data_IF_447546842902
#
_entry.id   IF_447546842902
#
_cell.length_a   1.000
_cell.length_b   1.000
_cell.length_c   1.000
_cell.angle_alpha   90.00
_cell.angle_beta   90.00
_cell.angle_gamma   90.00
#
_symmetry.space_group_name_H-M   'P 1'
#
loop_
_entity.id
_entity.type
_entity.pdbx_description
1 polymer ?
#
# COMPACT_ATOMS: atom_id res chain seq x y z
N UNK A 1 32.51 -1.54 -12.31
CA UNK A 1 32.78 -3.00 -12.11
C UNK A 1 31.83 -3.69 -10.93
N UNK A 2 31.95 -2.41 -9.49
CA UNK A 2 30.83 -3.44 -8.70
C UNK A 2 29.26 -3.17 -8.44
N UNK A 3 28.57 -2.43 -9.06
CA UNK A 3 27.18 -1.88 -9.32
C UNK A 3 26.71 -3.52 -10.17
N UNK A 4 27.67 -4.22 -11.53
CA UNK A 4 27.55 -5.09 -11.91
C UNK A 4 27.72 -6.30 -11.23
N UNK A 5 28.08 -6.73 -10.55
CA UNK A 5 28.69 -7.28 -9.36
C UNK A 5 27.14 -7.30 -8.45
N UNK A 6 26.64 -6.68 -8.03
CA UNK A 6 25.92 -6.44 -7.27
C UNK A 6 24.71 -6.58 -7.82
N UNK A 7 24.06 -6.19 -9.01
CA UNK A 7 22.82 -6.67 -9.42
C UNK A 7 23.03 -8.24 -10.12
N UNK A 8 24.19 -9.12 -10.32
CA UNK A 8 24.13 -10.37 -10.35
C UNK A 8 23.84 -11.26 -8.84
N UNK A 9 24.48 -10.37 -8.42
CA UNK A 9 23.92 -10.95 -6.45
C UNK A 9 22.38 -10.85 -6.30
N UNK A 10 21.96 -10.29 -7.09
CA UNK A 10 20.41 -9.96 -6.26
C UNK A 10 20.01 -10.77 -6.75
N UNK A 11 20.17 -10.97 -8.77
CA UNK A 11 19.62 -11.97 -9.77
C UNK A 11 19.29 -13.09 -8.76
N UNK A 12 20.32 -13.84 -8.71
CA UNK A 12 20.86 -15.07 -8.09
C UNK A 12 20.29 -15.30 -7.03
N UNK A 13 20.02 -14.28 -5.86
CA UNK A 13 19.47 -14.35 -4.78
C UNK A 13 17.60 -14.28 -5.01
N UNK A 14 17.60 -13.94 -5.68
CA UNK A 14 15.84 -13.84 -6.15
C UNK A 14 15.67 -15.25 -7.24
N UNK A 15 16.53 -16.51 -8.16
CA UNK A 15 16.54 -16.95 -8.27
C UNK A 15 16.56 -18.08 -7.83
N UNK A 16 17.01 -17.85 -6.24
CA UNK A 16 17.89 -18.99 -5.39
C UNK A 16 16.17 -19.09 -4.49
N UNK A 17 15.73 -17.91 -3.91
CA UNK A 17 14.40 -17.29 -3.65
C UNK A 17 13.33 -18.27 -4.27
N UNK A 18 12.77 -17.92 -5.71
CA UNK A 18 11.77 -18.36 -6.25
C UNK A 18 12.15 -20.22 -6.36
N UNK A 19 13.34 -19.92 -6.62
CA UNK A 19 13.72 -22.20 -6.67
C UNK A 19 13.21 -22.83 -5.14
N UNK A 20 13.29 -21.91 -3.92
CA UNK A 20 12.83 -22.62 -2.53
C UNK A 20 11.44 -22.62 -2.63
N UNK A 21 10.75 -21.29 -3.35
CA UNK A 21 9.61 -21.24 -3.26
C UNK A 21 8.49 -22.06 -4.00
N UNK A 22 9.34 -22.99 -5.02
CA UNK A 22 8.69 -23.66 -5.83
C UNK A 22 8.30 -25.19 -5.24
N UNK A 23 9.80 -25.24 -4.32
CA UNK A 23 10.48 -26.79 -3.39
C UNK A 23 9.11 -26.81 -2.49
N UNK A 24 8.82 -25.25 -1.99
CA UNK A 24 7.55 -25.44 -0.64
C UNK A 24 6.80 -26.14 -1.02
N UNK A 25 6.13 -25.37 -2.51
CA UNK A 25 4.95 -25.73 -3.19
C UNK A 25 4.50 -26.89 -3.62
N UNK A 26 5.52 -27.81 -4.30
CA UNK A 26 5.65 -29.39 -4.58
C UNK A 26 5.65 -30.15 -3.47
N UNK A 27 6.18 -29.51 -2.53
CA UNK A 27 5.99 -30.57 -1.07
C UNK A 27 4.70 -30.49 -0.37
N UNK A 28 4.09 -29.06 -0.42
CA UNK A 28 2.43 -28.90 0.16
C UNK A 28 1.47 -29.79 -0.99
N UNK A 29 1.96 -29.80 -2.23
CA UNK A 29 1.11 -30.95 -2.99
C UNK A 29 1.06 -32.01 -2.59
N UNK A 30 2.27 -32.57 -2.59
CA UNK A 30 3.15 -34.17 -2.14
C UNK A 30 2.40 -34.65 -1.09
N UNK A 31 2.35 -33.31 0.34
CA UNK A 31 2.08 -33.65 1.56
C UNK A 31 0.22 -33.66 1.59
N UNK A 32 -0.13 -33.06 0.45
CA UNK A 32 -1.71 -32.81 -0.02
C UNK A 32 -2.09 -34.40 -0.17
N UNK A 33 -1.68 -35.11 -1.72
CA UNK A 33 -2.12 -36.35 -2.01
C UNK A 33 -1.61 -37.43 -1.28
N UNK A 34 -0.66 -37.49 -0.28
CA UNK A 34 -0.43 -38.76 0.86
C UNK A 34 -1.66 -38.58 2.05
N UNK A 35 -2.02 -37.12 2.36
CA UNK A 35 -2.94 -36.77 3.10
C UNK A 35 -4.56 -37.73 2.34
N UNK A 36 -4.57 -37.07 1.14
CA UNK A 36 -6.09 -37.57 0.60
C UNK A 36 -5.88 -39.10 0.64
N UNK A 37 -4.61 -40.06 -0.03
CA UNK A 37 -4.50 -41.51 -0.18
C UNK A 37 -4.59 -42.15 1.33
N UNK A 38 -4.29 -41.41 2.26
CA UNK A 38 -4.82 -41.53 4.02
C UNK A 38 -5.82 -41.40 4.28
N UNK A 39 -6.63 -40.96 3.28
CA UNK A 39 -8.11 -40.51 4.06
C UNK A 39 -9.23 -41.78 3.66
N UNK A 40 -8.58 -41.67 2.05
CA UNK A 40 -9.06 -42.82 1.41
C UNK A 40 -9.18 -44.06 1.73
N UNK A 41 -7.73 -44.50 2.65
CA UNK A 41 -7.61 -46.19 2.61
C UNK A 41 -8.64 -45.82 3.76
N UNK A 42 -8.44 -44.97 4.94
CA UNK A 42 -8.92 -45.27 6.14
C UNK A 42 -10.76 -45.30 6.50
N UNK A 43 -11.40 -44.04 5.45
CA UNK A 43 -12.75 -43.74 5.43
C UNK A 43 -13.11 -44.38 4.29
N UNK A 44 -12.57 -45.21 3.84
CA UNK A 44 -13.46 -45.93 2.15
C UNK A 44 -14.83 -46.81 3.24
N UNK A 45 -15.99 -47.08 2.53
CA UNK A 45 -16.79 -48.00 2.95
C UNK A 45 -16.54 -49.31 2.99
N UNK A 46 -16.87 -50.40 3.73
CA UNK A 46 -16.70 -51.62 4.12
C UNK A 46 -17.76 -52.05 3.01
N UNK A 47 -17.45 -53.30 2.46
CA UNK A 47 -18.32 -54.31 1.60
C UNK A 47 -19.61 -54.67 2.40
N UNK A 48 -19.47 -54.45 3.85
CA UNK A 48 -21.25 -55.18 4.30
C UNK A 48 -21.69 -53.98 5.18
N UNK A 49 -21.30 -52.79 4.90
CA UNK A 49 -21.73 -51.39 5.55
C UNK A 49 -22.61 -50.18 5.25
N UNK A 50 -24.39 -50.58 5.48
CA UNK A 50 -25.21 -49.80 5.22
C UNK A 50 -24.87 -48.05 4.79
N UNK A 51 -25.72 -47.48 4.18
CA UNK A 51 -25.15 -45.60 4.11
C UNK A 51 -25.54 -45.09 5.37
N UNK A 52 -26.09 -45.39 6.22
CA UNK A 52 -26.23 -44.99 7.76
C UNK A 52 -24.87 -45.38 8.57
N UNK A 53 -24.62 -46.63 8.89
CA UNK A 53 -23.52 -47.10 9.74
C UNK A 53 -22.53 -46.58 8.82
N UNK A 54 -21.85 -46.68 7.60
CA UNK A 54 -21.06 -45.93 6.93
C UNK A 54 -20.67 -44.61 7.68
N UNK A 55 -21.64 -43.46 7.07
CA UNK A 55 -21.98 -42.29 7.40
C UNK A 55 -21.62 -41.92 9.19
N UNK A 56 -22.31 -42.61 10.01
CA UNK A 56 -22.16 -42.38 11.26
C UNK A 56 -20.47 -42.85 11.78
N UNK A 57 -20.25 -43.73 11.32
CA UNK A 57 -18.69 -44.32 11.26
C UNK A 57 -17.75 -42.85 10.71
N UNK A 58 -17.77 -42.15 9.83
CA UNK A 58 -16.90 -41.27 9.02
C UNK A 58 -17.11 -40.20 9.93
N UNK A 59 -18.24 -39.45 10.14
CA UNK A 59 -18.75 -38.79 11.18
C UNK A 59 -18.82 -38.29 12.34
N UNK A 60 -18.66 -39.46 13.02
CA UNK A 60 -18.03 -39.51 14.73
C UNK A 60 -16.92 -39.10 14.91
N UNK A 61 -17.00 -38.48 16.08
CA UNK A 61 -16.14 -37.46 16.73
C UNK A 61 -15.27 -38.68 17.69
N UNK A 62 -13.98 -39.11 17.23
CA UNK A 62 -13.30 -39.85 18.44
C UNK A 62 -12.52 -39.45 19.59
N UNK A 63 -11.83 -40.13 20.19
CA UNK A 63 -10.77 -38.96 21.08
C UNK A 63 -9.68 -37.99 20.40
N UNK A 64 -9.99 -37.19 19.82
CA UNK A 64 -9.64 -36.00 19.31
C UNK A 64 -9.96 -35.00 19.78
N UNK A 65 -9.20 -33.73 19.52
CA UNK A 65 -9.53 -32.68 20.00
C UNK A 65 -10.81 -31.72 19.10
N UNK A 66 -11.75 -30.54 18.83
CA UNK A 66 -12.27 -30.20 18.16
C UNK A 66 -12.00 -29.59 17.08
N UNK A 67 -10.45 -29.18 17.36
CA UNK A 67 -9.73 -29.05 16.23
C UNK A 67 -9.41 -29.81 15.06
N UNK A 68 -8.95 -30.92 15.57
CA UNK A 68 -8.41 -32.37 15.14
C UNK A 68 -9.10 -32.69 14.17
N UNK A 69 -10.68 -33.08 14.98
CA UNK A 69 -11.63 -33.36 14.58
C UNK A 69 -12.33 -32.51 13.07
N UNK A 70 -12.49 -31.22 13.17
CA UNK A 70 -12.86 -30.64 12.20
C UNK A 70 -12.17 -30.18 11.10
N UNK A 71 -10.76 -30.44 11.83
CA UNK A 71 -9.22 -30.35 10.52
C UNK A 71 -9.75 -31.92 9.48
N UNK A 72 -9.75 -33.06 10.65
CA UNK A 72 -10.48 -34.43 9.85
C UNK A 72 -11.72 -34.31 8.40
N UNK A 73 -12.64 -33.68 9.24
CA UNK A 73 -13.85 -33.82 8.79
C UNK A 73 -13.73 -32.76 7.33
N UNK A 74 -13.09 -31.51 7.10
CA UNK A 74 -12.49 -31.08 6.42
C UNK A 74 -12.14 -31.83 4.79
N UNK A 75 -10.84 -32.74 5.84
CA UNK A 75 -9.84 -33.73 4.43
C UNK A 75 -11.32 -35.10 4.22
N UNK A 76 -11.96 -35.22 4.76
CA UNK A 76 -12.88 -36.56 4.73
C UNK A 76 -14.05 -35.93 3.19
N UNK A 77 -14.54 -34.76 3.52
CA UNK A 77 -15.56 -34.22 2.74
C UNK A 77 -14.71 -33.59 1.55
N UNK A 78 -13.24 -32.98 1.03
CA UNK A 78 -12.44 -32.92 -0.17
C UNK A 78 -12.01 -33.75 -0.83
N UNK A 79 -12.52 -35.00 0.22
CA UNK A 79 -11.69 -36.18 -0.32
C UNK A 79 -13.70 -37.32 -1.19
N UNK A 80 -14.34 -37.20 -0.34
CA UNK A 80 -15.47 -37.66 -0.73
C UNK A 80 -16.46 -36.71 -0.56
N UNK A 81 -16.33 -35.76 -1.75
CA UNK A 81 -17.58 -34.90 -2.14
C UNK A 81 -18.80 -35.01 -2.39
N UNK A 82 -19.27 -36.59 -2.89
CA UNK A 82 -20.16 -37.06 -3.56
C UNK A 82 -20.98 -37.99 -2.69
N UNK A 83 -20.52 -37.73 -1.30
CA UNK A 83 -21.50 -38.27 -0.38
C UNK A 83 -22.59 -38.15 0.27
N UNK A 84 -23.49 -38.25 0.47
CA UNK A 84 -25.25 -37.58 0.20
C UNK A 84 -25.04 -37.30 1.75
N UNK A 85 -24.25 -37.88 2.70
CA UNK A 85 -24.10 -37.18 3.78
C UNK A 85 -23.36 -35.69 4.30
N UNK A 86 -23.46 -34.67 3.01
CA UNK A 86 -23.01 -33.43 3.08
C UNK A 86 -23.91 -33.08 2.76
N UNK A 87 -25.51 -33.04 1.89
CA UNK A 87 -26.38 -32.45 0.92
C UNK A 87 -27.85 -33.30 1.73
N UNK A 88 -27.83 -34.45 2.02
CA UNK A 88 -29.00 -34.85 2.56
C UNK A 88 -29.79 -34.44 3.67
N UNK A 89 -30.89 -33.90 3.70
CA UNK A 89 -31.69 -34.19 4.75
C UNK A 89 -31.41 -34.96 6.04
N UNK A 90 -31.57 -36.04 5.68
CA UNK A 90 -31.94 -37.79 6.14
C UNK A 90 -30.50 -37.53 7.37
N UNK A 91 -29.53 -37.21 6.67
CA UNK A 91 -27.85 -37.15 7.60
C UNK A 91 -27.42 -36.37 8.42
N UNK A 92 -28.06 -35.44 8.50
CA UNK A 92 -28.15 -33.89 8.82
C UNK A 92 -27.90 -34.35 10.79
N UNK A 93 -28.04 -35.40 11.25
CA UNK A 93 -27.64 -35.47 12.63
C UNK A 93 -26.25 -36.01 12.36
N UNK A 94 -25.97 -36.70 11.56
CA UNK A 94 -24.51 -36.69 11.66
C UNK A 94 -23.12 -35.94 11.42
N UNK A 95 -23.62 -34.95 10.21
CA UNK A 95 -22.86 -33.89 10.42
C UNK A 95 -23.10 -32.60 11.56
N UNK A 96 -24.14 -32.67 12.45
CA UNK A 96 -24.17 -31.58 13.28
C UNK A 96 -23.26 -31.38 13.87
N UNK A 97 -22.78 -32.20 14.40
CA UNK A 97 -21.48 -31.93 15.32
C UNK A 97 -20.45 -30.55 14.64
N UNK A 98 -20.13 -31.64 13.73
CA UNK A 98 -19.22 -30.74 12.78
C UNK A 98 -18.80 -29.75 12.35
N UNK A 99 -20.29 -29.09 11.39
CA UNK A 99 -21.33 -27.54 11.56
C UNK A 99 -21.11 -26.57 12.97
N UNK A 100 -21.79 -27.48 13.46
CA UNK A 100 -21.38 -26.25 15.36
C UNK A 100 -20.06 -25.99 15.41
N UNK A 101 -19.49 -27.10 15.49
CA UNK A 101 -18.47 -26.59 16.07
C UNK A 101 -17.44 -25.67 14.74
N UNK A 102 -17.78 -25.86 13.62
CA UNK A 102 -17.00 -25.17 12.50
C UNK A 102 -17.51 -23.29 12.75
N UNK A 103 -18.94 -23.27 12.89
CA UNK A 103 -19.33 -22.12 13.16
C UNK A 103 -19.42 -21.54 14.07
N UNK A 104 -19.32 -21.74 15.40
CA UNK A 104 -19.32 -21.50 17.13
C UNK A 104 -17.38 -21.07 16.63
N UNK A 105 -16.37 -20.96 15.68
CA UNK A 105 -15.22 -21.44 15.47
C UNK A 105 -14.87 -20.03 14.42
N UNK A 106 -15.99 -19.87 13.47
CA UNK A 106 -16.00 -18.47 12.84
C UNK A 106 -16.66 -17.40 13.49
N UNK A 107 -17.56 -17.75 14.91
CA UNK A 107 -18.27 -16.44 15.08
C UNK A 107 -17.13 -15.71 15.75
N UNK A 108 -15.87 -16.38 17.23
CA UNK A 108 -14.85 -15.90 17.54
C UNK A 108 -13.75 -15.01 16.44
N UNK A 109 -14.03 -15.73 14.90
CA UNK A 109 -12.70 -15.55 14.45
C UNK A 109 -12.96 -14.10 13.91
N UNK A 110 -14.32 -14.34 13.47
CA UNK A 110 -15.32 -12.69 12.71
C UNK A 110 -15.19 -11.65 13.67
N UNK A 111 -15.61 -11.83 15.09
CA UNK A 111 -14.89 -10.88 16.32
C UNK A 111 -13.56 -10.35 16.43
N UNK A 112 -13.46 -11.36 16.57
CA UNK A 112 -11.55 -10.41 15.92
C UNK A 112 -11.00 -10.02 14.68
N UNK A 113 -11.15 -10.31 13.64
CA UNK A 113 -11.62 -9.84 12.27
C UNK A 113 -12.06 -8.33 12.42
N UNK A 114 -13.25 -7.89 12.90
CA UNK A 114 -14.04 -6.90 12.81
C UNK A 114 -13.56 -5.45 13.46
N UNK A 115 -13.19 -6.06 14.77
CA UNK A 115 -12.44 -5.09 15.82
C UNK A 115 -10.91 -4.75 15.13
N UNK A 116 -10.68 -5.54 14.18
CA UNK A 116 -9.25 -5.13 13.57
C UNK A 116 -9.25 -4.20 12.51
N UNK A 117 -10.71 -4.70 12.01
CA UNK A 117 -11.02 -3.77 10.66
C UNK A 117 -11.19 -2.47 11.17
N UNK A 118 -12.52 -2.03 12.08
CA UNK A 118 -12.33 -0.91 13.11
C UNK A 118 -11.88 0.03 12.98
N UNK A 119 -10.46 -0.82 13.85
CA UNK A 119 -8.98 -0.20 14.09
C UNK A 119 -8.27 0.52 13.07
N UNK A 120 -7.82 -0.54 12.17
CA UNK A 120 -7.60 0.23 10.67
C UNK A 120 -8.23 1.28 10.28
N UNK A 121 -9.57 1.28 10.31
CA UNK A 121 -10.63 2.23 9.78
C UNK A 121 -10.67 3.39 10.59
N UNK A 122 -10.45 3.37 12.16
CA UNK A 122 -10.08 4.75 12.99
C UNK A 122 -8.83 5.12 12.80
N UNK A 123 -7.70 4.19 12.59
CA UNK A 123 -6.65 4.85 12.33
C UNK A 123 -6.20 5.61 10.45
N UNK A 124 -6.75 5.26 10.15
CA UNK A 124 -6.97 6.07 8.70
C UNK A 124 -7.48 7.08 8.55
N UNK A 125 -8.35 7.26 9.04
CA UNK A 125 -10.03 8.66 9.17
C UNK A 125 -8.44 10.06 10.28
N UNK A 126 -7.83 9.05 11.09
CA UNK A 126 -7.17 9.92 12.10
C UNK A 126 -5.68 10.18 11.42
N UNK A 127 -5.93 9.60 10.17
CA UNK A 127 -4.20 9.60 9.26
C UNK A 127 -4.67 10.73 8.68
N UNK A 128 -6.16 10.46 7.75
CA UNK A 128 -6.09 11.74 6.42
C UNK A 128 -6.60 13.05 7.47
N UNK A 129 -7.06 13.74 8.70
CA UNK A 129 -7.68 14.12 9.27
C UNK A 129 -6.05 15.01 9.58
N UNK A 130 -5.05 14.23 9.81
CA UNK A 130 -3.77 14.99 10.23
C UNK A 130 -3.16 15.54 8.56
N UNK A 131 -3.77 14.91 7.77
CA UNK A 131 -3.03 15.02 5.97
C UNK A 131 -3.83 16.39 5.74
N UNK A 132 -4.79 16.86 5.93
CA UNK A 132 -5.87 18.18 5.46
C UNK A 132 -5.43 19.25 6.70
N UNK A 133 -5.02 18.83 7.86
CA UNK A 133 -4.18 20.35 8.67
C UNK A 133 -3.08 20.70 8.29
N UNK A 134 -2.54 19.23 7.64
CA UNK A 134 -1.11 19.93 7.06
C UNK A 134 -1.20 20.51 5.71
N UNK A 135 -2.25 20.41 4.60
CA UNK A 135 -2.06 20.78 3.72
C UNK A 135 -2.95 22.61 4.29
N UNK A 136 -3.61 22.73 4.94
CA UNK A 136 -4.20 23.63 5.05
C UNK A 136 -3.12 24.66 6.18
N UNK A 137 -2.41 24.33 6.64
CA UNK A 137 -1.39 24.83 7.05
C UNK A 137 -0.15 25.54 5.84
N UNK A 138 0.18 24.34 5.10
CA UNK A 138 1.01 25.02 3.69
C UNK A 138 0.54 25.92 2.92
N UNK A 139 -1.42 25.92 2.67
CA UNK A 139 -1.71 27.07 2.16
C UNK A 139 -1.84 28.30 2.63
N UNK A 140 -2.08 28.93 4.20
CA UNK A 140 -2.02 29.84 4.76
C UNK A 140 -0.58 29.86 5.00
N UNK A 141 0.84 29.36 4.84
CA UNK A 141 1.90 29.73 4.83
C UNK A 141 1.85 30.85 3.78
N UNK A 142 1.98 29.70 2.42
CA UNK A 142 1.86 30.45 0.97
C UNK A 142 1.26 31.65 1.01
N UNK A 143 0.18 32.06 1.38
CA UNK A 143 -0.42 33.06 1.60
C UNK A 143 0.07 34.06 2.36
N UNK A 144 0.38 33.95 3.40
CA UNK A 144 1.29 34.83 4.36
C UNK A 144 2.83 35.11 3.05
N UNK A 145 3.51 34.37 2.86
CA UNK A 145 4.44 34.47 1.93
C UNK A 145 4.27 35.38 1.02
N UNK A 146 2.71 35.39 0.31
CA UNK A 146 2.48 36.35 -0.75
C UNK A 146 2.18 37.25 -0.22
N UNK A 147 1.80 37.81 0.75
CA UNK A 147 1.46 38.85 1.84
C UNK A 147 2.74 39.73 2.07
N UNK A 148 3.68 39.20 2.43
CA UNK A 148 5.31 39.52 3.00
C UNK A 148 5.69 39.86 1.65
N UNK A 149 5.54 39.53 0.67
CA UNK A 149 6.13 39.65 -1.02
C UNK A 149 5.49 40.99 -1.17
N UNK A 150 4.26 41.29 -1.38
CA UNK A 150 3.40 42.20 -2.09
C UNK A 150 3.86 43.21 -0.96
N UNK A 151 3.86 43.34 0.13
CA UNK A 151 4.41 44.70 1.11
C UNK A 151 5.83 45.08 0.96
N UNK A 152 6.49 44.26 0.79
CA UNK A 152 7.98 44.40 0.81
C UNK A 152 8.71 44.99 -0.77
N UNK A 153 7.99 44.42 -1.73
CA UNK A 153 8.19 44.56 -3.28
C UNK A 153 7.50 45.51 -4.21
N UNK A 154 6.13 46.05 -3.63
CA UNK A 154 5.38 46.89 -3.97
C UNK A 154 6.27 47.82 -4.93
N UNK A 155 5.78 48.45 -5.25
CA UNK A 155 6.03 49.96 -6.09
C UNK A 155 6.01 50.94 -5.42
N UNK A 156 6.89 51.91 -5.21
CA UNK A 156 7.02 53.47 -4.21
C UNK A 156 6.27 54.30 -5.14
N UNK A 157 5.30 55.58 -4.17
CA UNK A 157 4.66 55.74 -5.09
C UNK A 157 5.73 57.06 -6.55
N UNK A 158 6.77 57.14 -5.83
CA UNK A 158 7.32 57.73 -7.29
C UNK A 158 8.27 56.75 -7.89
N UNK A 159 8.74 56.38 -8.06
CA UNK A 159 9.53 55.35 -8.69
C UNK A 159 8.70 54.79 -9.86
N UNK A 160 10.10 55.14 -10.88
CA UNK A 160 9.78 54.74 -12.43
C UNK A 160 9.75 53.29 -12.45
N UNK A 161 9.46 52.76 -13.59
CA UNK A 161 9.46 51.34 -13.95
C UNK A 161 10.83 50.90 -14.42
N UNK A 162 11.56 51.48 -13.81
CA UNK A 162 13.11 50.84 -14.74
C UNK A 162 14.06 50.62 -12.91
N UNK A 163 13.53 51.78 -12.35
CA UNK A 163 14.11 51.92 -10.52
C UNK A 163 13.26 50.93 -9.96
N UNK A 164 12.18 50.51 -10.35
CA UNK A 164 10.78 49.25 -9.82
C UNK A 164 12.00 48.49 -9.72
N UNK A 165 12.07 47.81 -11.48
CA UNK A 165 12.61 46.51 -11.78
C UNK A 165 13.92 46.44 -11.16
N UNK A 166 14.78 47.16 -11.49
CA UNK A 166 16.24 47.12 -11.55
C UNK A 166 15.95 47.04 -9.55
N UNK A 167 15.38 47.15 -8.59
CA UNK A 167 15.49 46.83 -7.25
C UNK A 167 14.52 45.56 -6.95
N UNK A 168 13.30 44.98 -7.51
CA UNK A 168 12.97 43.99 -7.47
C UNK A 168 13.82 42.72 -7.53
N UNK A 169 14.44 42.87 -9.08
CA UNK A 169 15.09 42.19 -9.36
C UNK A 169 16.86 41.84 -8.90
N UNK A 170 17.25 43.02 -8.31
CA UNK A 170 18.35 43.25 -7.83
C UNK A 170 18.83 41.98 -6.45
N UNK A 171 20.14 41.27 -6.35
CA UNK A 171 20.57 40.19 -5.77
C UNK A 171 21.06 41.25 -4.48
N UNK A 172 20.09 40.96 -3.51
CA UNK A 172 21.32 41.17 -2.49
C UNK A 172 22.26 40.81 -1.12
N UNK A 173 22.61 40.21 -0.30
CA UNK A 173 23.44 39.42 0.51
C UNK A 173 22.63 38.34 0.81
N UNK A 174 22.07 37.33 -0.09
CA UNK A 174 21.68 36.24 -0.06
C UNK A 174 22.61 35.22 -1.15
N UNK A 175 22.27 33.43 -0.96
CA UNK A 175 22.76 32.98 -1.50
C UNK A 175 22.54 33.27 -2.92
N UNK A 176 22.63 32.10 -3.74
CA UNK A 176 22.16 32.14 -5.17
C UNK A 176 20.38 31.31 -5.17
N UNK A 177 20.65 30.33 -4.51
CA UNK A 177 19.28 29.54 -3.80
C UNK A 177 18.66 30.73 -3.45
N UNK A 178 18.64 31.50 -2.30
CA UNK A 178 17.72 32.47 -1.73
C UNK A 178 16.94 33.32 -2.71
N UNK A 179 18.78 33.89 -3.65
CA UNK A 179 18.01 34.78 -4.50
C UNK A 179 16.70 34.33 -5.45
N UNK A 180 17.26 33.41 -5.93
CA UNK A 180 16.76 32.35 -6.63
C UNK A 180 15.12 32.20 -6.16
N UNK A 181 14.65 31.17 -4.91
CA UNK A 181 13.62 31.78 -4.42
C UNK A 181 12.19 32.67 -4.23
N UNK A 182 13.29 33.63 -3.94
CA UNK A 182 12.95 34.74 -3.34
C UNK A 182 12.49 35.23 -4.74
N UNK A 183 12.87 34.87 -6.19
CA UNK A 183 12.15 36.00 -7.16
C UNK A 183 11.26 35.59 -7.92
N UNK A 184 11.08 34.15 -8.08
CA UNK A 184 10.16 32.77 -7.69
C UNK A 184 9.03 33.16 -7.35
N UNK A 185 9.21 33.52 -5.90
CA UNK A 185 7.59 34.15 -5.19
C UNK A 185 7.63 35.59 -6.04
N UNK A 186 8.42 36.70 -6.20
CA UNK A 186 8.11 38.04 -6.90
C UNK A 186 7.92 37.59 -7.99
N UNK A 187 7.86 36.79 -9.19
CA UNK A 187 7.07 36.63 -10.26
C UNK A 187 5.58 35.99 -10.12
N UNK A 188 5.56 35.14 -9.30
CA UNK A 188 4.61 34.22 -8.97
C UNK A 188 3.16 35.61 -8.19
N UNK A 189 3.69 36.49 -7.61
CA UNK A 189 2.96 37.52 -6.85
C UNK A 189 2.99 38.77 -7.87
N UNK A 190 3.25 39.03 -9.03
CA UNK A 190 3.15 40.04 -9.83
C UNK A 190 3.24 39.62 -11.33
N UNK A 191 2.48 38.58 -11.77
CA UNK A 191 2.56 38.02 -12.70
C UNK A 191 2.47 39.30 -13.93
N UNK A 192 1.59 40.30 -13.78
CA UNK A 192 1.70 41.16 -14.94
C UNK A 192 2.59 42.36 -15.11
N UNK A 193 3.95 42.13 -14.23
CA UNK A 193 4.75 42.87 -14.07
C UNK A 193 5.61 42.56 -15.77
N UNK A 194 6.05 44.04 -16.32
CA UNK A 194 6.93 43.74 -17.41
C UNK A 194 8.23 43.36 -17.85
N UNK A 195 8.82 43.72 -16.87
CA UNK A 195 10.10 42.90 -16.37
C UNK A 195 10.30 41.69 -16.31
N UNK A 196 8.79 40.71 -16.81
CA UNK A 196 8.98 39.04 -16.98
C UNK A 196 8.93 38.67 -18.88
N UNK A 197 8.81 39.87 -19.34
CA UNK A 197 8.03 40.17 -20.66
C UNK A 197 8.72 40.56 -21.98
N UNK A 198 9.02 41.79 -21.55
CA UNK A 198 9.57 42.99 -22.22
C UNK A 198 11.17 42.87 -22.67
N UNK A 199 11.47 43.34 -23.78
CA UNK A 199 12.67 42.86 -24.56
C UNK A 199 13.32 43.96 -23.09
N UNK A 200 13.02 45.16 -23.36
CA UNK A 200 13.46 46.27 -22.67
C UNK A 200 14.09 46.23 -21.39
N UNK A 201 13.65 45.08 -20.55
CA UNK A 201 13.84 44.76 -19.17
C UNK A 201 14.69 43.41 -18.95
N UNK A 202 14.94 42.59 -19.91
CA UNK A 202 15.82 41.54 -19.87
C UNK A 202 17.46 41.79 -18.84
N UNK A 203 17.74 43.06 -19.25
CA UNK A 203 19.15 43.22 -18.65
C UNK A 203 18.75 42.90 -16.82
N UNK A 204 17.80 43.17 -16.04
CA UNK A 204 16.99 42.83 -15.13
C UNK A 204 17.39 41.50 -14.73
N UNK A 205 16.32 40.69 -15.13
CA UNK A 205 15.91 39.44 -15.36
C UNK A 205 17.26 38.28 -15.22
N UNK A 206 18.10 38.57 -15.98
CA UNK A 206 19.21 38.02 -16.69
C UNK A 206 20.03 37.11 -15.85
N UNK A 207 20.43 37.66 -14.36
CA UNK A 207 21.03 36.86 -13.52
C UNK A 207 19.74 35.93 -13.09
N UNK A 208 18.85 36.22 -12.78
CA UNK A 208 18.07 34.79 -12.09
C UNK A 208 17.60 33.93 -13.09
N UNK A 209 17.29 34.58 -14.90
CA UNK A 209 17.38 33.55 -15.65
C UNK A 209 18.65 32.34 -15.50
N UNK A 210 20.09 33.30 -15.94
CA UNK A 210 21.46 32.32 -15.70
C UNK A 210 21.12 31.15 -14.63
N UNK A 211 21.36 31.80 -13.38
CA UNK A 211 21.00 31.01 -12.63
C UNK A 211 20.01 29.30 -11.91
N UNK A 212 18.99 30.32 -12.96
CA UNK A 212 17.75 28.82 -12.88
C UNK A 212 18.55 27.61 -14.04
N UNK A 213 18.55 28.56 -14.89
CA UNK A 213 19.35 27.48 -16.48
C UNK A 213 20.34 26.95 -15.84
N UNK A 214 21.14 27.19 -15.19
CA UNK A 214 22.65 26.76 -14.95
C UNK A 214 22.54 25.21 -13.77
N UNK A 215 21.51 25.60 -12.89
CA UNK A 215 20.91 24.72 -12.46
C UNK A 215 20.00 23.51 -12.75
N UNK A 216 19.18 23.61 -13.66
CA UNK A 216 19.00 22.59 -14.41
C UNK A 216 19.45 21.95 -15.03
N UNK A 217 20.88 22.28 -15.13
CA UNK A 217 22.00 21.43 -16.44
C UNK A 217 22.94 20.48 -15.78
N UNK A 218 23.19 20.76 -14.05
CA UNK A 218 23.67 20.25 -13.20
C UNK A 218 22.48 18.69 -12.64
N UNK A 219 21.50 19.26 -12.86
CA UNK A 219 20.36 18.50 -11.75
C UNK A 219 19.88 16.97 -12.85
N UNK A 220 20.00 17.19 -14.55
CA UNK A 220 19.79 16.42 -15.74
C UNK A 220 21.02 15.62 -15.89
N UNK A 221 21.98 15.59 -15.23
CA UNK A 221 22.88 14.88 -15.16
C UNK A 221 23.35 13.60 -14.03
N UNK A 222 22.36 13.67 -13.08
CA UNK A 222 22.16 12.61 -12.39
C UNK A 222 20.88 11.48 -13.02
#
# INVERSE_FOLDING_TARGET
EEHNQNVKKVEEKEKTHNENVQKIEARKIERAANVKKWIQANYRRKSNEDDGSYFKRICSKTVSTDEEYIERMKQVRETFTNLDVWYSEQYLSETRSFYSLVYAKKSTESEEHNQNVKKVEEKEKTHNENVQKIEARKIERAANVKKWIQANYRRKSNEDDGSYFKRICSKTVSTDEEYIERMKQVRETFTNLDVWYSEQYLSETRSFYSLVYAKKSTESEE
#
